data_IF_330256397948
#
_entry.id   IF_330256397948
#
_cell.length_a   1.000
_cell.length_b   1.000
_cell.length_c   1.000
_cell.angle_alpha   90.00
_cell.angle_beta   90.00
_cell.angle_gamma   90.00
#
_symmetry.space_group_name_H-M   'P 1'
#
loop_
_entity.id
_entity.type
_entity.pdbx_description
1 polymer ?
#
# COMPACT_ATOMS: atom_id res chain seq x y z
N UNK A 1 -3.18 -0.63 7.84
CA UNK A 1 -4.06 -1.27 6.89
C UNK A 1 -5.39 -1.30 7.87
N UNK A 2 -6.50 -0.25 7.31
CA UNK A 2 -7.66 -0.13 8.10
C UNK A 2 -9.44 -0.91 7.31
N UNK A 3 -10.20 -0.96 8.12
CA UNK A 3 -11.17 -2.15 7.27
C UNK A 3 -12.25 -2.12 8.73
N UNK A 4 -13.37 -2.36 8.30
CA UNK A 4 -14.04 -3.03 9.18
C UNK A 4 -13.98 -4.43 10.00
N UNK A 5 -14.53 -5.01 11.32
CA UNK A 5 -14.23 -6.17 11.23
C UNK A 5 -15.11 -6.83 10.32
N UNK A 6 -14.75 -8.44 10.16
CA UNK A 6 -14.87 -8.88 8.57
C UNK A 6 -14.65 -8.51 7.17
N UNK A 7 -14.44 -7.56 7.27
CA UNK A 7 -13.40 -6.78 6.17
C UNK A 7 -11.97 -7.75 5.63
N UNK A 8 -11.91 -8.85 6.28
CA UNK A 8 -11.16 -9.96 5.09
C UNK A 8 -9.58 -9.24 5.34
N UNK A 9 -9.42 -8.37 6.18
CA UNK A 9 -8.04 -8.54 6.57
C UNK A 9 -6.71 -9.23 6.98
N UNK A 10 -7.37 -9.66 7.62
CA UNK A 10 -5.96 -10.58 8.49
C UNK A 10 -6.14 -12.11 7.68
N UNK A 11 -7.34 -12.15 6.89
CA UNK A 11 -7.15 -13.00 5.69
C UNK A 11 -6.25 -12.59 4.28
N UNK A 12 -6.54 -11.67 4.17
CA UNK A 12 -5.43 -11.32 3.15
C UNK A 12 -3.97 -10.91 3.34
N UNK A 13 -3.58 -10.64 4.86
CA UNK A 13 -2.32 -10.75 5.03
C UNK A 13 -1.66 -12.08 4.87
N UNK A 14 -2.58 -13.14 5.80
CA UNK A 14 -2.13 -14.29 5.40
C UNK A 14 -1.95 -14.55 3.77
N UNK A 15 -2.95 -14.80 3.62
CA UNK A 15 -2.62 -15.31 1.53
C UNK A 15 -1.75 -14.59 0.58
N UNK A 16 -1.35 -12.92 1.27
CA UNK A 16 -0.47 -12.61 0.70
C UNK A 16 1.10 -13.10 0.99
N UNK A 17 1.08 -13.35 2.39
CA UNK A 17 1.85 -14.15 2.79
C UNK A 17 2.06 -15.48 2.34
N UNK A 18 1.63 -15.96 2.18
CA UNK A 18 1.64 -17.65 1.33
C UNK A 18 2.03 -17.40 -0.05
N UNK A 19 1.20 -16.70 -0.48
CA UNK A 19 1.43 -16.49 -2.00
C UNK A 19 2.62 -16.27 -2.19
N UNK A 20 3.24 -15.59 -1.29
CA UNK A 20 4.22 -14.54 -1.47
C UNK A 20 5.68 -15.33 -0.48
N UNK A 21 5.82 -16.18 0.26
CA UNK A 21 6.50 -17.04 0.72
C UNK A 21 6.92 -17.89 -0.75
N UNK A 22 6.58 -18.72 -0.98
CA UNK A 22 6.96 -19.94 -2.61
C UNK A 22 7.32 -19.18 -3.42
N UNK A 23 7.32 -17.40 -3.60
CA UNK A 23 7.84 -16.73 -4.72
C UNK A 23 6.50 -16.23 -5.46
N UNK A 24 7.04 -15.14 -6.07
CA UNK A 24 5.98 -14.88 -7.03
C UNK A 24 6.71 -13.61 -8.13
N UNK A 25 7.07 -14.65 -9.66
CA UNK A 25 7.92 -13.91 -10.33
C UNK A 25 9.23 -13.63 -9.37
N UNK A 26 10.17 -14.14 -8.80
CA UNK A 26 11.23 -13.96 -8.13
C UNK A 26 11.30 -13.12 -7.23
N UNK A 27 10.06 -12.55 -6.73
CA UNK A 27 9.84 -11.46 -5.54
C UNK A 27 9.16 -13.01 -4.48
N UNK A 28 9.94 -11.90 -3.07
CA UNK A 28 9.77 -13.12 -2.13
C UNK A 28 9.30 -12.18 -0.80
N UNK A 29 8.56 -13.13 0.25
CA UNK A 29 8.22 -12.33 1.49
C UNK A 29 8.45 -13.12 2.62
N UNK A 30 9.21 -12.72 3.14
CA UNK A 30 10.18 -13.21 3.94
C UNK A 30 9.10 -12.46 5.72
N UNK A 31 8.88 -13.27 6.95
CA UNK A 31 9.74 -12.90 8.40
C UNK A 31 10.97 -12.86 9.39
N UNK A 32 11.50 -12.06 9.41
CA UNK A 32 12.74 -12.39 10.68
C UNK A 32 12.35 -12.57 11.70
N UNK A 33 11.25 -12.93 11.95
CA UNK A 33 10.98 -13.36 13.51
C UNK A 33 10.39 -15.36 13.17
N UNK A 34 11.10 -16.42 13.06
CA UNK A 34 10.62 -17.73 12.92
C UNK A 34 9.29 -18.42 13.84
N UNK A 35 9.05 -17.81 14.48
CA UNK A 35 8.18 -17.99 15.65
C UNK A 35 6.71 -17.44 14.50
N UNK A 36 7.09 -16.12 13.83
CA UNK A 36 5.95 -15.41 13.56
C UNK A 36 5.57 -16.23 12.10
N UNK A 37 7.09 -16.51 11.35
CA UNK A 37 6.55 -17.66 10.26
C UNK A 37 5.82 -18.73 10.38
N UNK A 38 6.23 -19.42 11.34
CA UNK A 38 5.37 -20.36 11.67
C UNK A 38 3.93 -20.35 11.76
N UNK A 39 3.67 -18.85 13.09
CA UNK A 39 2.58 -19.03 13.12
C UNK A 39 1.53 -18.55 11.74
N UNK A 40 2.22 -17.80 10.81
CA UNK A 40 1.59 -17.68 9.55
C UNK A 40 1.19 -19.11 8.66
N UNK A 41 2.15 -19.47 8.81
CA UNK A 41 2.11 -20.82 8.28
C UNK A 41 0.98 -21.69 8.41
N UNK A 42 1.56 -22.06 10.02
CA UNK A 42 0.09 -22.79 10.44
C UNK A 42 -1.42 -22.07 10.37
N UNK A 43 -1.37 -21.03 9.88
CA UNK A 43 -2.80 -20.10 10.04
C UNK A 43 -3.18 -20.52 8.75
N UNK A 44 -2.23 -20.22 7.67
CA UNK A 44 -2.28 -20.46 6.09
C UNK A 44 -3.12 -22.06 5.70
N UNK A 45 -2.17 -22.83 6.52
CA UNK A 45 -2.34 -24.55 6.58
C UNK A 45 -3.75 -25.16 6.90
N UNK A 46 -4.04 -24.22 8.05
CA UNK A 46 -5.76 -24.40 8.89
C UNK A 46 -6.65 -23.80 7.57
N UNK A 47 -6.28 -22.45 7.17
CA UNK A 47 -7.31 -21.88 6.00
C UNK A 47 -7.25 -22.87 4.92
N UNK A 48 -6.51 -23.65 4.06
CA UNK A 48 -6.46 -24.33 3.20
C UNK A 48 -7.33 -25.85 3.79
N UNK A 49 -6.62 -27.03 4.89
CA UNK A 49 -7.02 -27.90 4.86
C UNK A 49 -8.09 -28.11 5.54
N UNK A 50 -8.55 -26.74 6.55
CA UNK A 50 -10.07 -27.39 7.05
C UNK A 50 -11.38 -26.88 6.88
N UNK A 51 -12.37 -27.47 7.15
CA UNK A 51 -13.57 -27.06 6.30
C UNK A 51 -14.59 -26.62 7.54
N UNK A 52 -15.16 -25.33 7.19
CA UNK A 52 -16.66 -24.91 8.01
C UNK A 52 -15.78 -24.00 8.73
N UNK A 53 -16.36 -23.32 10.02
CA UNK A 53 -15.87 -21.85 10.37
C UNK A 53 -15.10 -21.54 10.78
N UNK A 54 -14.08 -23.13 11.25
CA UNK A 54 -12.54 -22.63 12.01
C UNK A 54 -11.78 -23.06 10.88
N UNK A 55 -11.72 -23.08 9.81
CA UNK A 55 -10.58 -22.72 8.83
C UNK A 55 -10.10 -20.94 9.29
N UNK A 56 -11.44 -20.74 9.35
CA UNK A 56 -10.54 -18.81 9.38
C UNK A 56 -9.80 -18.58 10.66
N UNK A 57 -9.55 -17.60 10.26
CA UNK A 57 -8.50 -16.99 11.69
C UNK A 57 -9.11 -16.46 12.23
N UNK A 58 -9.22 -16.16 13.44
CA UNK A 58 -10.12 -15.66 14.56
C UNK A 58 -10.05 -13.87 14.09
N UNK A 59 -10.90 -13.06 14.25
CA UNK A 59 -10.51 -11.91 14.01
C UNK A 59 -9.47 -10.61 15.23
N UNK A 60 -8.96 -9.80 14.31
CA UNK A 60 -8.08 -9.26 15.03
C UNK A 60 -8.41 -8.46 16.27
N UNK A 61 -8.00 -9.41 17.27
CA UNK A 61 -8.48 -9.02 18.70
C UNK A 61 -8.64 -7.64 19.34
N UNK A 62 -8.36 -7.38 20.64
CA UNK A 62 -8.53 -6.44 21.79
C UNK A 62 -7.15 -5.02 21.27
N UNK A 63 -6.15 -5.86 20.30
CA UNK A 63 -5.01 -5.08 19.79
C UNK A 63 -4.55 -4.90 18.29
N UNK A 64 -3.78 -3.82 18.12
CA UNK A 64 -3.57 -3.99 16.64
C UNK A 64 -2.15 -4.78 16.28
N UNK A 65 -2.20 -5.50 15.36
CA UNK A 65 -1.23 -6.47 15.41
C UNK A 65 -0.26 -5.83 14.07
N UNK A 66 1.00 -6.37 14.95
CA UNK A 66 1.96 -5.83 13.99
C UNK A 66 2.77 -6.84 13.24
N UNK A 67 3.36 -6.61 11.56
CA UNK A 67 3.97 -7.55 11.38
C UNK A 67 5.28 -7.30 10.64
N UNK A 68 6.45 -8.19 11.11
CA UNK A 68 7.75 -6.94 10.60
C UNK A 68 7.91 -7.85 9.08
N UNK A 69 8.07 -7.71 8.25
CA UNK A 69 7.74 -8.42 6.96
C UNK A 69 9.43 -7.78 5.91
N UNK A 70 10.00 -8.50 5.34
CA UNK A 70 11.47 -8.72 4.32
C UNK A 70 10.65 -8.65 3.12
N UNK A 71 11.07 -8.22 2.10
CA UNK A 71 10.57 -8.27 0.57
C UNK A 71 11.80 -8.64 -0.24
N UNK A 72 11.96 -9.54 -0.67
CA UNK A 72 13.26 -9.28 -1.59
C UNK A 72 12.85 -10.17 -3.46
N UNK A 73 13.88 -9.83 -3.67
CA UNK A 73 13.91 -10.57 -5.39
C UNK A 73 14.99 -11.28 -5.75
N UNK A 74 15.40 -12.52 -6.21
CA UNK A 74 15.98 -13.36 -6.55
C UNK A 74 17.37 -13.51 -5.31
N UNK A 75 16.31 -13.80 -4.13
CA UNK A 75 17.43 -13.82 -2.93
C UNK A 75 17.95 -12.83 -2.16
N UNK A 76 18.03 -11.52 -2.76
CA UNK A 76 18.27 -10.30 -2.36
C UNK A 76 16.87 -9.20 -1.84
N UNK A 77 17.24 -8.86 -0.41
CA UNK A 77 16.08 -7.87 0.06
C UNK A 77 16.30 -6.57 -0.32
N UNK A 78 15.53 -6.55 -0.99
CA UNK A 78 14.39 -5.09 -1.15
C UNK A 78 14.68 -4.43 -0.53
N UNK A 79 13.61 -4.22 0.68
CA UNK A 79 13.03 -3.17 1.62
C UNK A 79 12.65 -3.96 2.67
N UNK A 80 12.60 -3.69 3.60
CA UNK A 80 11.99 -4.27 4.72
C UNK A 80 11.08 -3.27 5.24
N UNK A 81 10.05 -3.82 5.85
CA UNK A 81 8.55 -2.69 6.18
C UNK A 81 8.16 -3.52 7.74
N UNK A 82 7.34 -2.18 7.99
CA UNK A 82 6.52 -2.92 9.27
C UNK A 82 4.79 -2.81 8.51
N UNK A 83 4.30 -3.76 9.12
CA UNK A 83 2.74 -3.74 8.27
C UNK A 83 1.76 -3.78 9.59
N UNK A 84 0.76 -2.64 10.00
CA UNK A 84 -0.23 -2.40 11.09
C UNK A 84 -1.47 -2.61 10.54
N UNK A 85 -1.62 -4.12 10.78
CA UNK A 85 -3.66 -4.36 10.73
C UNK A 85 -4.12 -3.77 12.06
N UNK A 86 -5.17 -3.00 11.95
CA UNK A 86 -5.92 -2.22 13.04
C UNK A 86 -6.85 -3.12 13.12
N UNK A 87 -7.08 -3.18 14.52
CA UNK A 87 -8.31 -4.14 14.70
C UNK A 87 -10.10 -3.34 13.98
N UNK A 88 -10.82 -3.80 13.54
CA UNK A 88 -12.26 -3.32 13.17
C UNK A 88 -13.17 -2.19 14.09
N UNK A 89 -12.70 -2.49 15.36
CA UNK A 89 -13.40 -1.63 16.09
C UNK A 89 -12.46 -0.03 16.66
N UNK A 90 -11.27 -0.36 16.22
CA UNK A 90 -10.63 1.34 16.38
C UNK A 90 -10.96 2.50 15.48
N UNK A 91 -11.82 1.78 14.54
CA UNK A 91 -12.80 2.75 14.00
C UNK A 91 -14.10 3.02 14.25
N UNK A 92 -14.42 2.44 15.27
CA UNK A 92 -15.53 2.29 15.81
C UNK A 92 -16.00 3.35 17.57
N UNK A 93 -14.63 3.46 18.21
CA UNK A 93 -14.76 4.23 19.25
C UNK A 93 -14.58 5.35 19.35
N UNK A 94 -15.20 6.31 20.59
CA UNK A 94 -15.20 7.71 20.50
C UNK A 94 -13.98 7.92 20.37
N UNK A 95 -13.60 9.33 20.04
CA UNK A 95 -12.46 10.60 19.43
C UNK A 95 -11.86 10.93 20.80
N UNK A 96 -12.01 10.16 22.05
CA UNK A 96 -11.19 10.44 22.98
C UNK A 96 -10.90 9.20 23.72
N UNK A 97 -11.03 8.41 23.12
CA UNK A 97 -10.13 7.22 23.32
C UNK A 97 -9.13 7.02 22.92
N UNK A 98 -8.11 6.93 23.97
CA UNK A 98 -6.31 6.56 23.34
C UNK A 98 -5.80 6.02 22.07
N UNK A 99 -6.52 5.00 21.68
CA UNK A 99 -6.37 4.18 20.60
C UNK A 99 -6.71 5.53 19.15
N UNK A 100 -7.94 6.44 19.48
CA UNK A 100 -7.59 6.55 17.86
C UNK A 100 -6.63 7.57 17.81
N UNK A 101 -5.92 8.45 19.03
CA UNK A 101 -4.83 9.37 18.83
C UNK A 101 -4.00 8.73 18.30
N UNK A 102 -3.33 7.20 19.25
CA UNK A 102 -2.60 6.45 18.57
C UNK A 102 -2.55 6.19 17.24
N UNK A 103 -3.67 5.60 16.23
CA UNK A 103 -4.15 5.69 15.46
C UNK A 103 -3.64 6.56 14.15
N UNK A 104 -4.04 7.97 14.55
CA UNK A 104 -4.22 9.30 13.65
C UNK A 104 -2.23 9.29 13.86
N UNK A 105 -1.55 8.96 14.83
CA UNK A 105 0.09 9.40 14.90
C UNK A 105 0.52 8.15 13.86
N UNK A 106 -0.01 7.35 13.79
CA UNK A 106 1.04 6.25 13.13
C UNK A 106 0.04 6.08 11.98
N UNK A 107 -0.81 6.95 11.37
CA UNK A 107 -1.62 7.34 10.14
C UNK A 107 -0.06 8.49 9.23
N UNK A 108 0.31 9.26 10.22
CA UNK A 108 0.76 10.33 9.70
C UNK A 108 2.34 9.79 9.42
N UNK A 109 2.52 9.00 10.39
CA UNK A 109 3.93 7.92 10.50
C UNK A 109 4.16 7.59 9.08
N UNK A 110 2.97 6.17 8.52
CA UNK A 110 2.54 6.22 7.51
C UNK A 110 3.25 6.04 6.60
N UNK A 111 4.22 5.40 5.61
CA UNK A 111 4.22 5.69 4.16
C UNK A 111 3.60 5.26 2.87
N UNK A 112 2.29 4.43 3.53
CA UNK A 112 0.93 3.80 2.70
C UNK A 112 0.06 3.66 3.72
N UNK A 113 -1.60 3.77 3.00
CA UNK A 113 -2.36 3.42 3.53
C UNK A 113 -3.20 2.36 2.99
N UNK A 114 -3.52 1.35 3.05
CA UNK A 114 -4.56 0.33 2.77
C UNK A 114 -5.95 0.30 3.12
N UNK A 115 -6.85 0.69 2.40
CA UNK A 115 -8.30 1.07 2.83
C UNK A 115 -9.20 -0.78 2.25
N UNK A 116 -9.40 -1.59 3.26
CA UNK A 116 -10.54 -2.95 2.73
C UNK A 116 -11.87 -2.81 2.54
N UNK A 117 -12.44 -2.71 1.51
CA UNK A 117 -13.63 -2.85 1.63
C UNK A 117 -13.99 -3.84 0.85
N UNK A 118 -14.78 -4.74 2.16
CA UNK A 118 -15.63 -5.67 1.75
C UNK A 118 -16.47 -6.06 0.63
N UNK A 119 -16.34 -6.88 -0.08
CA UNK A 119 -17.42 -6.76 -1.70
C UNK A 119 -18.37 -7.59 -2.12
N UNK A 120 -18.97 -7.79 -0.23
CA UNK A 120 -20.32 -8.25 0.31
C UNK A 120 -20.78 -6.78 0.35
N UNK A 121 -20.17 -5.42 1.08
CA UNK A 121 -21.45 -4.09 0.80
C UNK A 121 -21.04 -3.65 -1.03
N UNK A 122 -20.55 -4.12 -1.56
CA UNK A 122 -20.59 -3.77 -3.06
C UNK A 122 -20.98 -4.80 -4.37
N UNK A 123 -21.68 -5.58 -3.73
CA UNK A 123 -22.19 -6.57 -4.77
C UNK A 123 -23.50 -5.95 -5.33
N UNK A 124 -24.19 -5.25 -4.85
CA UNK A 124 -25.63 -4.58 -5.91
C UNK A 124 -25.05 -3.97 -6.82
N UNK A 125 -25.95 -4.11 -8.19
CA UNK A 125 -25.94 -3.00 -9.15
C UNK A 125 -26.84 -2.09 -9.03
N UNK A 126 -26.57 -0.58 -9.45
CA UNK A 126 -27.76 0.11 -9.73
C UNK A 126 -28.44 0.89 -8.80
N UNK A 127 -27.33 0.51 -7.25
CA UNK A 127 -27.79 1.96 -5.84
C UNK A 127 -28.36 3.09 -6.52
N UNK A 128 -29.13 3.55 -5.72
CA UNK A 128 -29.67 4.78 -5.40
C UNK A 128 -28.55 5.30 -4.80
N UNK A 129 -28.22 7.30 -4.52
CA UNK A 129 -26.95 7.23 -3.65
C UNK A 129 -27.19 7.21 -2.52
N UNK A 130 -28.54 7.08 -1.56
CA UNK A 130 -28.81 6.76 -0.56
C UNK A 130 -28.10 5.35 0.08
N UNK A 131 -28.56 4.16 -1.11
CA UNK A 131 -28.41 2.80 -0.67
C UNK A 131 -26.86 3.06 -0.82
N UNK A 132 -26.16 3.46 -1.96
CA UNK A 132 -24.51 3.89 -1.57
C UNK A 132 -23.97 3.84 -0.34
N UNK A 133 -24.39 5.74 0.09
CA UNK A 133 -24.33 5.69 1.64
C UNK A 133 -24.18 4.71 2.59
N UNK A 134 -25.62 4.09 2.45
CA UNK A 134 -26.04 3.40 3.72
C UNK A 134 -24.84 1.73 3.93
N UNK A 135 -24.77 1.64 2.60
CA UNK A 135 -23.89 0.49 2.12
C UNK A 135 -21.89 0.68 2.47
N UNK A 136 -22.05 2.10 2.24
CA UNK A 136 -20.83 2.50 2.84
C UNK A 136 -20.36 2.80 3.92
N UNK A 137 -21.34 3.25 4.77
CA UNK A 137 -21.08 2.99 6.04
C UNK A 137 -20.97 1.69 7.01
N UNK A 138 -22.07 0.98 6.42
CA UNK A 138 -21.48 -0.42 6.95
C UNK A 138 -20.03 -1.24 6.66
N UNK A 139 -19.26 -0.85 5.61
CA UNK A 139 -18.07 -0.95 5.25
C UNK A 139 -16.97 0.35 5.87
N UNK A 140 -17.45 0.69 6.54
CA UNK A 140 -16.73 1.75 7.58
C UNK A 140 -16.11 2.87 6.57
N UNK A 141 -16.57 3.16 5.54
CA UNK A 141 -15.93 4.13 4.71
C UNK A 141 -16.14 5.73 5.52
N UNK A 142 -17.28 5.59 5.58
CA UNK A 142 -17.00 7.49 6.86
C UNK A 142 -16.24 7.75 7.51
N UNK A 143 -15.79 6.27 8.08
CA UNK A 143 -14.68 6.32 9.25
C UNK A 143 -13.57 6.76 8.32
N UNK A 144 -13.21 5.86 7.48
CA UNK A 144 -11.64 5.86 6.64
C UNK A 144 -11.89 7.36 5.87
N UNK A 145 -12.81 8.06 5.49
CA UNK A 145 -13.03 9.03 5.05
C UNK A 145 -12.58 10.33 6.23
N UNK A 146 -13.05 10.07 7.29
CA UNK A 146 -12.45 11.24 8.52
C UNK A 146 -10.93 11.04 8.91
N UNK A 147 -9.93 9.53 8.83
CA UNK A 147 -8.96 9.78 8.78
C UNK A 147 -8.09 10.13 7.98
N UNK A 148 -8.62 9.98 6.36
CA UNK A 148 -7.87 10.76 5.34
C UNK A 148 -7.92 12.60 4.95
N UNK A 149 -9.27 12.69 5.76
CA UNK A 149 -9.40 14.40 6.18
C UNK A 149 -8.11 14.39 6.71
N UNK A 150 -8.17 13.87 7.83
CA UNK A 150 -7.19 14.67 9.13
C UNK A 150 -5.72 14.28 8.27
N UNK A 151 -5.20 13.44 7.66
CA UNK A 151 -4.02 12.70 6.37
C UNK A 151 -3.99 13.75 6.09
N UNK A 152 -5.11 14.71 5.30
CA UNK A 152 -4.65 15.46 4.44
C UNK A 152 -3.96 16.42 5.07
N UNK A 153 -4.68 17.19 5.89
CA UNK A 153 -4.21 18.50 6.40
C UNK A 153 -2.94 17.99 7.28
N UNK A 154 -2.18 17.20 7.05
CA UNK A 154 -0.64 16.64 7.55
C UNK A 154 0.05 16.64 6.39
N UNK A 155 -0.79 16.56 5.27
CA UNK A 155 0.54 16.36 3.70
C UNK A 155 0.44 17.87 3.12
N UNK A 156 -0.10 18.44 3.52
CA UNK A 156 -0.01 20.10 3.05
C UNK A 156 1.40 20.78 2.51
N UNK A 157 2.31 20.14 3.65
CA UNK A 157 3.80 20.34 3.50
C UNK A 157 4.32 19.20 2.40
N UNK A 158 3.73 18.03 2.28
CA UNK A 158 4.85 17.07 1.57
C UNK A 158 4.72 17.43 0.42
N UNK A 159 5.75 17.89 -0.34
CA UNK A 159 6.46 18.07 -2.06
C UNK A 159 5.83 16.51 -2.62
N UNK A 160 4.98 15.49 -2.14
CA UNK A 160 5.20 14.30 -2.65
C UNK A 160 3.88 13.46 -2.91
N UNK A 161 3.06 13.07 -3.72
CA UNK A 161 1.65 12.31 -3.65
C UNK A 161 2.25 11.12 -2.38
N UNK A 162 1.03 11.24 -1.82
CA UNK A 162 0.86 10.32 -0.96
C UNK A 162 -0.04 8.90 -1.25
N UNK A 163 0.77 7.91 -1.16
CA UNK A 163 0.50 6.44 -1.33
C UNK A 163 -1.41 5.84 -1.25
N UNK A 164 -2.25 5.22 -1.43
CA UNK A 164 -3.23 4.38 -0.77
C UNK A 164 -3.57 3.55 -1.91
N UNK A 165 -4.07 2.52 -0.93
CA UNK A 165 -4.90 1.76 -1.95
C UNK A 165 -6.09 1.14 -1.10
N UNK A 166 -6.94 1.24 -2.45
CA UNK A 166 -8.45 0.65 -1.77
C UNK A 166 -8.40 -0.66 -2.04
N UNK A 167 -8.51 -1.54 -1.27
CA UNK A 167 -8.46 -3.10 -1.24
C UNK A 167 -9.62 -3.36 -0.98
N UNK A 168 -10.15 -4.21 -2.33
CA UNK A 168 -11.63 -4.57 -2.35
C UNK A 168 -11.57 -6.28 -1.98
N UNK A 169 -11.77 -6.45 -0.96
CA UNK A 169 -11.41 -7.86 -0.82
C UNK A 169 -12.89 -8.77 -0.52
N UNK A 170 -12.69 -10.18 -0.65
CA UNK A 170 -13.91 -10.96 -1.05
C UNK A 170 -14.01 -10.61 -2.47
N UNK A 171 -13.60 -10.20 -3.20
CA UNK A 171 -14.08 -9.70 -4.67
C UNK A 171 -14.86 -10.40 -5.33
N UNK A 172 -14.43 -11.59 -5.30
CA UNK A 172 -15.80 -13.24 -5.94
C UNK A 172 -16.90 -12.56 -5.47
N UNK A 173 -17.50 -11.92 -4.40
CA UNK A 173 -18.73 -11.37 -4.13
C UNK A 173 -19.36 -10.49 -4.98
N UNK A 174 -18.21 -9.69 -5.78
CA UNK A 174 -18.47 -8.42 -6.53
C UNK A 174 -18.53 -8.49 -8.20
N UNK A 175 -17.63 -9.22 -8.43
CA UNK A 175 -16.98 -9.59 -9.94
C UNK A 175 -17.50 -9.37 -10.61
N UNK A 176 -18.89 -9.42 -11.05
CA UNK A 176 -19.78 -9.53 -12.06
C UNK A 176 -20.39 -7.98 -12.71
N UNK A 177 -19.80 -6.92 -11.52
CA UNK A 177 -20.13 -5.79 -11.25
C UNK A 177 -18.84 -4.66 -12.12
N UNK A 178 -17.70 -5.88 -12.79
CA UNK A 178 -16.65 -4.88 -12.93
C UNK A 178 -16.29 -3.36 -13.13
N UNK A 179 -15.84 -2.74 -13.88
CA UNK A 179 -15.97 -1.16 -13.92
C UNK A 179 -16.83 -0.46 -13.04
N UNK A 180 -18.51 -0.88 -12.61
CA UNK A 180 -18.90 -0.33 -11.71
C UNK A 180 -18.80 -0.15 -10.16
N UNK A 181 -18.12 -0.39 -9.81
CA UNK A 181 -17.38 -0.87 -8.30
C UNK A 181 -16.50 0.22 -8.41
N UNK A 182 -15.75 0.30 -8.99
CA UNK A 182 -14.53 1.79 -9.84
C UNK A 182 -15.22 2.95 -9.33
N UNK A 183 -16.59 3.24 -10.29
CA UNK A 183 -17.50 4.24 -9.92
C UNK A 183 -18.03 4.26 -8.34
N UNK A 184 -18.05 3.25 -8.56
CA UNK A 184 -18.99 3.49 -6.96
C UNK A 184 -18.15 3.91 -6.10
N UNK A 185 -16.36 3.51 -5.47
CA UNK A 185 -15.78 3.63 -4.98
C UNK A 185 -14.89 5.33 -4.84
N UNK A 186 -15.23 5.89 -6.38
CA UNK A 186 -14.98 7.17 -6.73
C UNK A 186 -16.03 7.83 -5.87
N UNK A 187 -17.41 7.60 -5.87
CA UNK A 187 -18.35 8.41 -5.06
C UNK A 187 -18.36 8.67 -3.47
N UNK A 188 -17.85 7.16 -3.16
CA UNK A 188 -17.59 6.71 -1.55
C UNK A 188 -16.70 7.59 -0.93
N UNK A 189 -15.40 7.50 -1.82
CA UNK A 189 -14.31 8.05 -1.21
C UNK A 189 -13.50 9.25 -2.38
N UNK A 190 -14.49 10.09 -2.57
CA UNK A 190 -14.31 11.61 -3.65
C UNK A 190 -13.06 12.40 -2.91
N UNK A 191 -13.00 12.30 -1.53
CA UNK A 191 -11.64 12.92 -1.80
C UNK A 191 -10.43 12.94 -2.28
N UNK A 192 -10.23 11.48 -2.16
CA UNK A 192 -9.38 10.32 -3.22
C UNK A 192 -9.14 11.03 -4.93
N UNK A 193 -10.30 11.12 -5.36
CA UNK A 193 -10.32 10.96 -6.42
C UNK A 193 -10.74 12.62 -7.24
N UNK A 194 -11.31 13.42 -6.52
CA UNK A 194 -11.17 15.05 -7.03
C UNK A 194 -9.59 15.41 -7.16
N UNK A 195 -9.47 16.51 -8.18
CA UNK A 195 -8.23 16.93 -9.15
C UNK A 195 -7.20 17.63 -7.23
N UNK A 196 -6.66 16.41 -6.99
CA UNK A 196 -5.73 16.76 -6.19
C UNK A 196 -3.96 16.21 -6.48
N UNK A 197 -3.34 16.57 -6.67
CA UNK A 197 -1.67 15.84 -6.67
C UNK A 197 -1.82 15.32 -5.46
N UNK A 198 -2.03 15.03 -3.94
CA UNK A 198 -1.23 14.89 -3.14
C UNK A 198 -1.75 13.38 -2.93
N UNK A 199 -2.89 12.81 -3.90
CA UNK A 199 -2.90 11.52 -3.81
C UNK A 199 -2.43 10.70 -4.97
N UNK A 200 -2.16 9.35 -4.69
CA UNK A 200 -1.21 8.30 -5.84
C UNK A 200 -2.81 6.98 -5.19
N UNK A 201 -3.51 6.85 -5.85
CA UNK A 201 -4.61 5.91 -5.39
C UNK A 201 -4.50 4.56 -6.13
N UNK A 202 -4.56 3.59 -5.90
CA UNK A 202 -4.81 2.11 -6.65
C UNK A 202 -5.88 1.73 -6.10
N UNK A 203 -6.88 0.96 -7.28
CA UNK A 203 -7.93 0.29 -6.55
C UNK A 203 -7.51 -1.46 -7.47
N UNK A 204 -7.61 -2.30 -5.84
CA UNK A 204 -6.93 -3.52 -6.02
C UNK A 204 -8.55 -4.22 -5.94
N UNK A 205 -9.00 -5.06 -6.65
CA UNK A 205 -10.09 -6.20 -6.18
C UNK A 205 -8.87 -7.36 -6.22
N UNK A 206 -9.20 -7.97 -4.60
CA UNK A 206 -8.11 -9.03 -4.62
C UNK A 206 -9.18 -10.13 -3.88
N UNK A 207 -8.92 -11.39 -3.94
CA UNK A 207 -10.00 -12.38 -3.11
C UNK A 207 -8.84 -13.97 -3.17
N UNK A 208 -9.52 -14.70 -2.04
CA UNK A 208 -8.88 -15.85 -1.54
C UNK A 208 -9.30 -16.77 -2.31
N UNK A 209 -10.12 -16.94 -3.57
CA UNK A 209 -10.72 -18.16 -4.43
C UNK A 209 -12.37 -17.39 -5.09
N UNK A 210 -12.07 -18.12 -5.96
CA UNK A 210 -13.45 -17.42 -6.86
C UNK A 210 -14.85 -18.34 -5.94
N UNK A 211 -15.01 -19.10 -5.42
CA UNK A 211 -16.20 -20.36 -5.22
C UNK A 211 -16.56 -19.79 -3.49
N UNK A 212 -15.67 -18.89 -2.80
CA UNK A 212 -15.53 -18.87 -1.48
C UNK A 212 -17.19 -17.75 -1.28
N UNK A 213 -17.39 -16.89 -2.14
CA UNK A 213 -18.40 -16.57 -2.21
C UNK A 213 -20.00 -17.68 -2.22
N UNK A 214 -20.27 -18.41 -2.37
CA UNK A 214 -20.72 -19.83 -2.88
C UNK A 214 -20.46 -20.69 -1.48
N UNK A 215 -19.48 -21.22 -1.30
CA UNK A 215 -19.64 -22.26 -0.42
C UNK A 215 -18.36 -21.64 0.55
N UNK A 216 -18.35 -20.65 1.33
CA UNK A 216 -17.50 -20.32 2.47
C UNK A 216 -16.79 -21.37 3.30
N UNK A 217 -17.17 -22.92 3.38
CA UNK A 217 -17.43 -23.78 4.15
C UNK A 217 -15.63 -24.96 3.74
N UNK A 218 -16.09 -24.81 2.49
CA UNK A 218 -15.27 -26.23 1.67
C UNK A 218 -14.56 -25.80 0.22
N UNK A 219 -15.10 -24.59 -0.23
CA UNK A 219 -14.67 -24.01 -1.01
C UNK A 219 -13.21 -23.94 -1.29
N UNK A 220 -12.46 -23.64 -2.10
CA UNK A 220 -11.27 -24.24 -3.05
C UNK A 220 -10.82 -22.31 -2.68
N UNK A 221 -9.30 -22.62 -2.09
CA UNK A 221 -8.34 -21.24 -1.53
C UNK A 221 -7.53 -21.62 -2.90
N UNK A 222 -8.06 -19.93 -3.73
CA UNK A 222 -7.09 -19.89 -4.93
C UNK A 222 -7.39 -18.25 -5.05
N UNK A 223 -5.60 -17.87 -4.48
CA UNK A 223 -5.89 -16.75 -4.55
C UNK A 223 -5.65 -15.71 -5.57
N UNK A 224 -6.01 -14.27 -5.79
CA UNK A 224 -5.87 -13.65 -7.26
C UNK A 224 -5.79 -12.32 -6.30
N UNK A 225 -4.33 -11.87 -7.10
CA UNK A 225 -4.03 -10.34 -6.98
C UNK A 225 -3.62 -9.55 -5.76
N UNK A 226 -3.37 -10.96 -4.81
CA UNK A 226 -3.10 -10.43 -3.28
C UNK A 226 -1.50 -9.57 -3.36
N UNK A 227 -0.72 -9.99 -4.12
CA UNK A 227 0.24 -9.13 -4.35
C UNK A 227 0.32 -8.30 -4.77
N UNK A 228 -0.10 -7.75 -6.09
CA UNK A 228 -0.56 -6.59 -6.39
C UNK A 228 -0.54 -5.07 -5.15
N UNK A 229 -1.55 -4.92 -4.61
CA UNK A 229 -1.73 -3.99 -3.40
C UNK A 229 0.35 -3.71 -2.86
N UNK A 230 0.99 -4.57 -2.69
CA UNK A 230 2.16 -4.59 -1.53
C UNK A 230 2.92 -3.98 -2.85
N UNK A 231 2.86 -4.54 -3.81
CA UNK A 231 4.08 -4.36 -4.93
C UNK A 231 3.75 -2.75 -5.43
N UNK A 232 2.69 -2.57 -5.46
CA UNK A 232 2.39 -0.93 -5.68
C UNK A 232 2.33 0.27 -4.50
N UNK A 233 2.51 -0.83 -3.18
CA UNK A 233 3.43 0.35 -2.28
C UNK A 233 4.56 0.64 -2.44
N UNK A 234 5.20 -0.64 -2.37
CA UNK A 234 6.60 -0.64 -2.52
C UNK A 234 7.44 0.37 -3.99
N UNK A 235 6.58 0.34 -4.85
CA UNK A 235 6.59 1.19 -6.13
C UNK A 235 6.30 2.41 -6.05
N UNK A 236 6.11 3.12 -5.45
CA UNK A 236 5.48 4.29 -5.17
C UNK A 236 6.45 4.89 -3.78
N UNK A 237 7.07 3.64 -3.02
CA UNK A 237 8.25 4.25 -1.87
C UNK A 237 8.96 4.54 -2.85
N UNK A 238 9.86 3.43 -4.02
CA UNK A 238 11.16 4.14 -4.78
C UNK A 238 10.64 4.79 -6.00
N UNK A 239 9.77 5.32 -6.11
CA UNK A 239 9.60 6.69 -6.81
C UNK A 239 9.53 7.92 -5.70
N UNK A 240 9.26 7.51 -4.61
CA UNK A 240 9.26 9.31 -3.82
C UNK A 240 11.13 8.87 -3.43
N UNK A 241 11.93 7.90 -3.49
CA UNK A 241 13.15 7.79 -2.89
C UNK A 241 13.55 8.13 -4.23
N UNK A 242 13.78 7.86 -5.57
CA UNK A 242 14.17 8.43 -6.82
C UNK A 242 13.88 9.97 -6.95
N UNK A 243 12.59 10.19 -6.69
CA UNK A 243 12.67 12.09 -6.40
C UNK A 243 13.15 12.45 -5.51
N UNK A 244 13.72 12.38 -4.24
CA UNK A 244 14.72 12.91 -3.48
C UNK A 244 16.00 13.31 -4.32
N UNK A 245 16.39 11.71 -4.51
CA UNK A 245 17.98 11.24 -5.31
C UNK A 245 17.98 12.20 -6.15
N UNK A 246 16.76 12.60 -7.29
CA UNK A 246 17.25 13.76 -8.19
C UNK A 246 17.03 15.01 -7.72
N UNK A 247 16.62 15.41 -6.54
CA UNK A 247 16.39 16.83 -6.40
C UNK A 247 17.98 17.23 -5.78
N UNK A 248 18.59 16.15 -5.08
CA UNK A 248 19.61 16.17 -4.58
C UNK A 248 21.06 16.39 -5.61
N UNK A 249 20.97 15.43 -6.62
CA UNK A 249 21.70 15.48 -7.68
C UNK A 249 21.78 17.15 -8.11
N UNK A 250 20.16 17.07 -8.28
CA UNK A 250 20.22 18.49 -9.31
C UNK A 250 20.59 19.61 -8.31
N UNK A 251 20.64 19.94 -7.17
CA UNK A 251 21.19 20.53 -5.85
C UNK A 251 22.70 20.69 -6.28
N UNK A 252 23.48 19.49 -5.85
CA UNK A 252 24.89 19.40 -5.73
C UNK A 252 25.73 19.56 -7.25
N UNK A 253 24.23 19.82 -8.53
CA UNK A 253 25.03 20.63 -9.85
C UNK A 253 25.21 21.73 -9.53
N UNK A 254 24.33 22.53 -9.39
CA UNK A 254 23.64 23.73 -9.22
C UNK A 254 24.91 24.27 -8.20
N UNK A 255 25.47 23.69 -6.67
CA UNK A 255 26.56 23.60 -6.03
C UNK A 255 27.93 23.89 -7.08
N UNK A 256 28.14 22.85 -7.58
CA UNK A 256 29.19 22.49 -8.02
C UNK A 256 29.44 23.50 -9.49
N UNK A 257 28.68 24.42 -10.21
CA UNK A 257 28.81 24.95 -11.27
C UNK A 257 28.80 26.47 -10.82
N UNK A 258 28.73 26.65 -9.68
CA UNK A 258 29.19 27.76 -8.22
C UNK A 258 30.30 28.07 -8.40
N UNK A 259 30.61 26.65 -7.34
CA UNK A 259 31.68 26.91 -7.05
C UNK A 259 33.06 26.68 -8.59
N UNK A 260 32.58 26.38 -9.67
CA UNK A 260 33.25 26.33 -10.97
C UNK A 260 33.42 28.05 -11.12
N UNK A 261 32.30 28.49 -10.92
CA UNK A 261 31.90 30.35 -11.50
C UNK A 261 32.63 30.73 -10.52
N UNK A 262 33.21 30.74 -9.63
CA UNK A 262 34.04 31.49 -8.31
C UNK A 262 35.24 32.27 -9.04
N UNK A 263 35.51 33.03 -8.15
CA UNK A 263 37.11 34.10 -8.81
C UNK A 263 38.36 32.97 -8.22
N UNK A 264 39.22 33.31 -9.11
CA UNK A 264 40.72 32.65 -9.23
C UNK A 264 41.18 31.89 -7.86
N UNK A 265 41.29 32.70 -6.51
CA UNK A 265 41.16 32.31 -5.43
C UNK A 265 40.17 31.33 -5.34
N UNK A 266 38.81 31.41 -4.97
CA UNK A 266 38.30 30.92 -4.45
C UNK A 266 38.40 28.99 -5.05
N UNK A 267 38.71 29.38 -6.49
CA UNK A 267 38.68 28.07 -7.40
C UNK A 267 39.98 27.29 -6.73
N UNK A 268 41.27 27.90 -6.60
CA UNK A 268 42.53 27.41 -5.90
C UNK A 268 41.81 26.56 -4.10
N UNK A 269 41.46 27.30 -3.80
CA UNK A 269 40.82 26.97 -1.64
C UNK A 269 39.72 25.87 -2.32
N UNK A 270 38.56 26.07 -3.27
CA UNK A 270 38.01 24.99 -3.07
C UNK A 270 37.78 23.74 -3.76
N UNK A 271 39.23 23.41 -4.08
CA UNK A 271 39.69 21.79 -5.13
C UNK A 271 39.30 20.59 -4.05
N UNK A 272 39.37 20.63 -2.91
CA UNK A 272 38.69 19.80 -1.45
C UNK A 272 36.88 19.43 -1.82
N UNK A 273 35.97 20.79 -1.62
CA UNK A 273 34.88 20.55 -2.17
C UNK A 273 34.24 20.45 -2.99
N UNK A 274 34.79 20.80 -4.50
CA UNK A 274 34.51 20.33 -5.82
C UNK A 274 34.73 18.75 -6.01
N UNK A 275 35.65 18.00 -5.01
CA UNK A 275 35.91 16.71 -5.23
C UNK A 275 34.89 16.31 -4.82
N UNK A 276 34.79 16.48 -3.39
CA UNK A 276 33.31 16.40 -2.57
C UNK A 276 32.50 15.64 -3.19
N UNK A 277 31.97 16.94 -3.78
CA UNK A 277 30.28 17.44 -4.13
C UNK A 277 30.68 16.30 -5.84
N UNK A 278 31.60 16.05 -6.43
CA UNK A 278 31.29 14.86 -7.09
C UNK A 278 31.71 13.92 -6.79
N UNK A 279 31.95 13.21 -6.21
CA UNK A 279 32.05 12.18 -5.51
C UNK A 279 30.56 11.46 -5.29
N UNK A 280 30.13 12.85 -4.54
CA UNK A 280 28.72 13.09 -3.95
C UNK A 280 27.49 12.95 -5.35
N UNK A 281 27.66 13.24 -6.10
CA UNK A 281 26.98 13.69 -7.80
C UNK A 281 27.05 11.51 -7.91
N UNK A 282 27.95 11.31 -7.96
CA UNK A 282 28.19 9.91 -8.70
C UNK A 282 27.52 8.52 -7.85
N UNK A 283 27.67 9.09 -6.39
CA UNK A 283 27.11 8.24 -5.77
C UNK A 283 25.90 8.09 -5.81
N UNK A 284 25.53 9.14 -5.67
CA UNK A 284 23.78 9.68 -5.97
C UNK A 284 23.05 9.26 -7.03
N UNK A 285 23.57 9.12 -8.31
CA UNK A 285 23.67 8.65 -9.43
C UNK A 285 23.60 7.54 -9.71
N UNK A 286 24.78 6.75 -8.79
CA UNK A 286 24.21 5.38 -8.66
C UNK A 286 23.63 4.97 -7.94
N UNK A 287 22.68 5.39 -6.94
CA UNK A 287 22.13 5.09 -5.98
C UNK A 287 20.68 5.26 -6.99
N UNK A 288 20.54 5.99 -8.17
CA UNK A 288 19.82 6.46 -9.15
C UNK A 288 19.46 5.16 -10.12
N UNK A 289 20.11 4.55 -10.54
CA UNK A 289 20.18 3.66 -11.72
C UNK A 289 19.76 2.22 -10.96
N UNK A 290 20.39 2.03 -9.56
CA UNK A 290 19.46 1.12 -8.29
C UNK A 290 18.22 1.38 -8.31
N UNK A 291 17.76 2.39 -7.96
CA UNK A 291 16.53 2.42 -7.78
C UNK A 291 15.23 2.15 -9.22
N UNK A 292 15.93 3.10 -9.92
CA UNK A 292 15.68 2.47 -11.39
C UNK A 292 15.04 1.29 -11.95
N UNK A 293 16.13 0.47 -11.41
CA UNK A 293 16.25 -0.95 -11.84
C UNK A 293 15.26 -1.41 -11.19
N UNK A 294 15.04 -1.37 -9.52
CA UNK A 294 13.96 -2.21 -8.74
C UNK A 294 12.58 -1.63 -9.06
N UNK A 295 12.67 -0.24 -9.55
CA UNK A 295 10.79 0.51 -9.83
C UNK A 295 10.31 -0.31 -11.13
N UNK A 296 11.33 -0.30 -12.16
CA UNK A 296 11.02 -1.62 -13.60
C UNK A 296 10.40 -2.97 -13.46
N UNK A 297 11.43 -3.75 -12.39
CA UNK A 297 10.96 -4.92 -11.74
C UNK A 297 9.44 -5.08 -10.97
N UNK A 298 8.83 -3.94 -10.37
CA UNK A 298 7.97 -3.73 -9.66
C UNK A 298 6.90 -3.48 -10.57
N UNK A 299 6.83 -2.35 -11.79
CA UNK A 299 6.52 -1.85 -12.91
C UNK A 299 5.78 -2.62 -13.59
N UNK A 300 6.38 -4.14 -13.69
CA UNK A 300 5.87 -4.99 -14.75
C UNK A 300 4.36 -6.00 -13.74
N UNK A 301 4.27 -5.91 -12.86
CA UNK A 301 3.47 -6.37 -12.05
C UNK A 301 2.16 -5.53 -12.32
N UNK A 302 2.31 -3.86 -12.59
CA UNK A 302 1.52 -2.97 -12.24
C UNK A 302 0.54 -2.47 -13.34
N UNK A 303 1.25 -3.05 -14.66
CA UNK A 303 0.65 -2.98 -16.10
C UNK A 303 -0.83 -3.03 -16.34
N UNK A 304 -1.58 -3.64 -15.68
CA UNK A 304 -2.90 -3.97 -15.60
C UNK A 304 -3.64 -3.04 -14.57
N UNK A 305 -2.81 -3.06 -13.61
CA UNK A 305 -3.25 -1.89 -12.40
C UNK A 305 -4.15 -0.60 -12.62
N UNK A 306 -4.92 -0.54 -11.74
CA UNK A 306 -5.96 0.96 -11.58
C UNK A 306 -5.18 1.84 -10.67
N UNK A 307 -4.93 2.58 -11.24
CA UNK A 307 -3.53 3.45 -10.43
C UNK A 307 -4.15 5.32 -10.98
N UNK A 308 -4.28 5.98 -10.05
CA UNK A 308 -4.77 7.05 -10.15
C UNK A 308 -3.82 8.11 -9.77
N UNK A 309 -3.65 9.46 -10.19
CA UNK A 309 -2.75 10.45 -9.72
C UNK A 309 -3.50 11.70 -9.97
N UNK A 310 -4.05 11.94 -8.55
CA UNK A 310 -4.93 13.76 -8.44
C UNK A 310 -5.86 13.54 -9.29
N UNK A 311 -6.80 11.63 -9.16
CA UNK A 311 -8.54 11.31 -9.95
C UNK A 311 -7.91 11.08 -11.27
N UNK A 312 -6.93 11.24 -11.92
CA UNK A 312 -6.49 10.75 -13.17
C UNK A 312 -6.15 9.12 -13.59
N UNK A 313 -6.40 8.29 -14.45
CA UNK A 313 -6.20 7.43 -14.46
C UNK A 313 -4.52 7.54 -15.16
N UNK A 314 -3.64 7.15 -14.57
CA UNK A 314 -2.21 6.66 -14.39
C UNK A 314 -1.72 5.58 -14.93
N UNK A 315 -0.84 5.40 -16.46
CA UNK A 315 -0.07 3.80 -16.48
C UNK A 315 0.75 3.89 -15.47
N UNK A 316 1.43 3.02 -15.27
CA UNK A 316 3.02 2.85 -14.52
C UNK A 316 4.13 2.81 -15.90
N UNK A 317 4.87 3.43 -15.86
CA UNK A 317 6.20 3.27 -16.78
C UNK A 317 6.72 2.04 -16.64
N UNK A 318 7.05 1.27 -17.59
CA UNK A 318 8.02 -0.05 -17.40
C UNK A 318 8.84 0.20 -17.93
#
# INVERSE_FOLDING_TARGET
MLGTSGAGKTCYILGLYATMQLGLQGFTLSTTDMDEDLRLTNLWDNLVEEEGTDRWPPPTGMETTQYEFDFSYGLRRLIGFDWLDYRGGAMLDSSGASDVQTLMERLNQSDCVFLCVSGEHLNQKDLSETKLRSKARRAGVNRMNLFLTNLAQTLQDRQKPFPIVIVVTKYDLCRERGKDIINDLKKIFNLLFMPNPDWLVMVCPVSLGKELAENESTGEIDPKSLHLPLVFALYAKFREYMMTQQERVSQNKIQLDTLRQGNWFQRLFSGGERRSTESSIDAAQSQLQDIQKKMALLAQELTSAQIYLGGKEIEVDV
#
